data_IF_601902739179
#
_entry.id   IF_601902739179
#
_cell.length_a   1.000
_cell.length_b   1.000
_cell.length_c   1.000
_cell.angle_alpha   90.00
_cell.angle_beta   90.00
_cell.angle_gamma   90.00
#
_symmetry.space_group_name_H-M   'P 1'
#
loop_
_entity.id
_entity.type
_entity.pdbx_description
1 polymer ?
#
# COMPACT_ATOMS: atom_id res chain seq x y z
N UNK A 1 15.61 -4.50 -28.81
CA UNK A 1 15.61 -3.44 -28.76
C UNK A 1 16.43 -3.30 -27.26
N UNK A 2 17.30 -3.17 -27.20
CA UNK A 2 18.62 -3.05 -25.86
C UNK A 2 17.91 -2.41 -24.81
N UNK A 3 17.46 -3.26 -23.72
CA UNK A 3 16.83 -2.36 -22.24
C UNK A 3 17.51 -1.59 -22.12
N UNK A 4 17.18 -0.27 -21.29
CA UNK A 4 17.83 0.79 -21.18
C UNK A 4 18.44 0.44 -19.76
N UNK A 5 19.82 0.18 -19.15
CA UNK A 5 20.25 0.12 -17.81
C UNK A 5 20.18 1.50 -16.94
N UNK A 6 19.67 1.41 -16.02
CA UNK A 6 19.64 2.54 -14.64
C UNK A 6 20.70 2.21 -13.51
N UNK A 7 21.46 2.97 -13.14
CA UNK A 7 21.76 2.58 -11.82
C UNK A 7 22.00 3.89 -11.01
N UNK A 8 21.48 3.40 -9.94
CA UNK A 8 21.41 4.97 -8.69
C UNK A 8 22.29 4.84 -7.87
N UNK A 9 23.44 5.49 -7.64
CA UNK A 9 24.73 5.34 -7.13
C UNK A 9 24.58 5.91 -5.58
N UNK A 10 25.10 5.64 -4.23
CA UNK A 10 25.28 5.84 -3.33
C UNK A 10 24.19 6.43 -2.42
N UNK A 11 23.09 6.04 -2.54
CA UNK A 11 22.07 6.03 -1.85
C UNK A 11 21.92 5.18 -1.03
N UNK A 12 20.89 5.74 0.15
CA UNK A 12 21.10 4.44 1.49
C UNK A 12 18.87 4.52 0.86
N UNK A 13 19.62 2.92 0.84
CA UNK A 13 18.03 2.08 0.84
C UNK A 13 17.47 1.84 2.16
N UNK A 14 16.14 2.21 2.45
CA UNK A 14 15.58 2.76 3.69
C UNK A 14 14.24 1.10 2.87
N UNK A 15 14.94 0.35 3.79
CA UNK A 15 13.80 -0.76 3.99
C UNK A 15 12.90 -1.00 5.26
N UNK A 16 11.82 -1.74 5.51
CA UNK A 16 10.91 -1.78 6.92
C UNK A 16 11.58 -2.55 7.87
N UNK A 17 13.14 -2.83 8.35
CA UNK A 17 13.85 -3.78 8.80
C UNK A 17 15.32 -2.37 9.49
N UNK A 18 15.66 -1.68 8.49
CA UNK A 18 16.75 -0.77 8.50
C UNK A 18 17.36 -0.11 7.75
N UNK A 19 18.54 0.75 7.02
CA UNK A 19 18.78 1.07 6.18
C UNK A 19 20.19 0.67 5.48
N UNK A 20 20.31 0.54 4.38
CA UNK A 20 21.68 -0.25 3.69
C UNK A 20 22.07 1.01 2.94
N UNK A 21 23.54 1.06 2.97
CA UNK A 21 24.06 1.83 2.00
C UNK A 21 24.21 1.33 0.51
N UNK A 22 23.51 1.43 -0.60
CA UNK A 22 23.87 0.44 -2.12
C UNK A 22 23.97 1.01 -2.88
N UNK A 23 24.12 0.33 -4.50
CA UNK A 23 23.80 0.98 -5.35
C UNK A 23 22.20 0.29 -5.71
N UNK A 24 21.61 0.78 -6.71
CA UNK A 24 20.55 0.02 -7.26
C UNK A 24 20.52 -0.03 -8.82
N UNK A 25 20.50 -1.30 -9.52
CA UNK A 25 20.90 -1.57 -10.86
C UNK A 25 19.48 -1.73 -11.01
N UNK A 26 18.79 -1.12 -12.22
CA UNK A 26 17.65 -0.80 -12.71
C UNK A 26 17.69 -1.54 -14.29
N UNK A 27 16.90 -2.69 -14.63
CA UNK A 27 16.83 -2.79 -16.14
C UNK A 27 15.64 -3.52 -16.55
N UNK A 28 14.89 -3.02 -17.76
CA UNK A 28 13.38 -3.46 -18.03
C UNK A 28 11.97 -2.66 -17.36
N UNK A 29 12.72 -1.75 -16.65
CA UNK A 29 11.57 -1.84 -15.18
C UNK A 29 11.76 -2.03 -14.03
N UNK A 30 12.46 -3.18 -13.50
CA UNK A 30 12.63 -3.69 -12.58
C UNK A 30 13.98 -3.84 -11.99
N UNK A 31 14.05 -3.55 -10.40
CA UNK A 31 15.36 -3.66 -10.09
C UNK A 31 16.14 -5.24 -10.31
N UNK A 32 17.24 -5.51 -10.40
CA UNK A 32 18.12 -6.64 -10.90
C UNK A 32 18.61 -6.53 -9.88
N UNK A 33 20.05 -5.73 -9.23
CA UNK A 33 20.86 -5.93 -8.21
C UNK A 33 20.83 -4.74 -7.42
N UNK A 34 21.23 -5.04 -6.03
CA UNK A 34 21.23 -3.96 -4.74
C UNK A 34 22.83 -4.78 -4.48
N UNK A 35 23.52 -3.84 -4.08
CA UNK A 35 25.21 -4.02 -3.90
C UNK A 35 25.65 -2.59 -3.29
N UNK A 36 26.94 -3.38 -2.16
CA UNK A 36 27.55 -1.99 -2.00
C UNK A 36 28.73 -2.20 -2.74
N UNK A 37 29.77 -1.06 -3.08
CA UNK A 37 30.69 -0.44 -3.42
C UNK A 37 30.93 -1.62 -5.00
N UNK A 38 29.98 -1.61 -5.79
CA UNK A 38 30.41 -2.40 -6.87
C UNK A 38 30.36 -1.38 -8.06
N UNK A 39 32.24 -0.88 -8.04
CA UNK A 39 32.52 -0.30 -9.42
C UNK A 39 31.92 -1.59 -10.94
N UNK A 40 31.81 -0.83 -11.66
CA UNK A 40 31.47 -1.96 -12.91
C UNK A 40 32.83 -2.57 -13.03
N UNK A 41 33.45 -3.73 -12.98
CA UNK A 41 34.32 -4.46 -13.78
C UNK A 41 34.11 -3.88 -15.42
N UNK A 42 34.80 -2.92 -15.86
CA UNK A 42 34.67 -2.65 -17.47
C UNK A 42 33.90 -3.78 -18.41
N UNK A 43 32.88 -3.61 -18.44
CA UNK A 43 31.93 -4.64 -19.20
C UNK A 43 32.75 -4.37 -20.86
N UNK A 44 34.01 -4.85 -21.07
CA UNK A 44 34.48 -4.45 -22.56
C UNK A 44 33.20 -4.61 -23.76
N UNK A 45 32.81 -3.44 -24.17
CA UNK A 45 31.65 -3.44 -25.36
C UNK A 45 30.32 -3.17 -25.24
N UNK A 46 29.68 -3.03 -23.60
CA UNK A 46 28.26 -2.81 -23.44
C UNK A 46 28.11 -1.25 -23.56
N UNK A 47 26.58 -0.86 -23.62
CA UNK A 47 26.95 0.81 -23.62
C UNK A 47 26.73 1.43 -21.43
N UNK A 48 26.94 2.09 -21.17
CA UNK A 48 27.25 2.56 -19.88
C UNK A 48 26.05 2.60 -19.60
N UNK A 49 25.53 2.27 -18.44
CA UNK A 49 24.18 2.10 -17.67
C UNK A 49 24.01 4.03 -17.53
N UNK A 50 22.83 4.50 -17.43
CA UNK A 50 22.36 5.40 -17.38
C UNK A 50 22.75 6.03 -15.94
N UNK A 51 23.88 6.51 -15.36
CA UNK A 51 24.05 6.70 -14.03
C UNK A 51 23.07 8.08 -12.94
N UNK A 52 22.38 7.50 -12.05
CA UNK A 52 21.81 8.79 -11.20
C UNK A 52 22.84 8.71 -9.89
N UNK A 53 23.36 9.58 -9.54
CA UNK A 53 23.79 10.57 -8.13
C UNK A 53 22.86 10.82 -6.92
N UNK A 54 22.41 9.75 -5.96
CA UNK A 54 22.22 9.61 -5.34
C UNK A 54 22.65 9.75 -3.96
N UNK A 55 23.45 10.24 -3.79
CA UNK A 55 24.52 10.50 -2.57
C UNK A 55 23.68 11.66 -1.83
N UNK A 56 23.80 11.31 -0.24
CA UNK A 56 23.11 12.49 0.42
C UNK A 56 21.41 12.08 0.68
N UNK A 57 20.73 10.85 0.05
CA UNK A 57 19.47 10.53 -0.67
C UNK A 57 19.13 9.27 0.32
N UNK A 58 18.19 9.18 1.15
CA UNK A 58 17.35 7.87 1.68
C UNK A 58 16.49 7.48 -0.12
N UNK A 59 16.43 6.62 -0.51
CA UNK A 59 15.64 5.81 -1.25
C UNK A 59 14.81 4.58 -0.06
N UNK A 60 13.70 5.25 -0.70
CA UNK A 60 12.19 4.36 -0.34
C UNK A 60 11.31 3.49 -1.21
N UNK A 61 10.50 2.57 -0.97
CA UNK A 61 10.36 1.49 -2.11
C UNK A 61 8.68 2.87 -2.17
N UNK A 62 8.02 2.97 -3.09
CA UNK A 62 7.03 3.43 -3.37
C UNK A 62 6.15 3.09 -2.81
N UNK A 63 5.24 4.05 -2.04
CA UNK A 63 4.17 3.79 -1.20
C UNK A 63 2.84 3.07 -2.19
N UNK A 64 1.94 2.58 -1.13
CA UNK A 64 0.83 1.84 -1.52
C UNK A 64 -0.76 2.89 -1.19
N UNK A 65 -1.02 3.93 -1.90
CA UNK A 65 -2.46 4.49 -1.80
C UNK A 65 -3.71 3.71 -1.61
N UNK A 66 -4.23 3.00 -0.59
CA UNK A 66 -5.89 3.01 -0.13
C UNK A 66 -6.51 3.83 0.32
N UNK A 67 -7.34 4.84 -0.42
CA UNK A 67 -8.15 5.73 -0.48
C UNK A 67 -9.66 5.30 0.31
N UNK A 68 -9.96 6.04 1.00
CA UNK A 68 -11.28 5.82 1.41
C UNK A 68 -12.38 6.04 0.42
N UNK A 69 -12.49 7.11 -0.08
CA UNK A 69 -13.20 7.73 -1.68
C UNK A 69 -12.70 7.23 -2.78
N UNK A 70 -13.53 6.24 -3.62
CA UNK A 70 -12.64 6.21 -4.73
C UNK A 70 -12.47 6.91 -6.08
N UNK A 71 -11.66 6.73 -6.45
CA UNK A 71 -10.66 7.87 -7.18
C UNK A 71 -11.56 7.79 -8.98
N UNK A 72 -11.81 6.58 -9.07
CA UNK A 72 -12.86 6.33 -9.95
C UNK A 72 -14.06 6.68 -10.51
N UNK A 73 -14.73 7.70 -8.91
CA UNK A 73 -15.77 8.61 -9.51
C UNK A 73 -15.71 9.82 -9.92
N UNK A 74 -14.31 9.94 -9.83
CA UNK A 74 -14.12 11.46 -9.90
C UNK A 74 -14.59 11.05 -11.98
N UNK A 75 -15.50 12.17 -12.45
CA UNK A 75 -16.07 12.20 -13.55
C UNK A 75 -14.71 13.09 -14.83
N UNK A 76 -14.23 13.85 -14.19
CA UNK A 76 -13.54 14.77 -15.47
C UNK A 76 -12.07 14.68 -15.27
N UNK A 77 -11.31 14.50 -16.46
CA UNK A 77 -10.19 14.25 -16.67
C UNK A 77 -8.91 15.21 -15.88
N UNK A 78 -8.74 16.08 -16.22
CA UNK A 78 -8.05 17.43 -15.12
C UNK A 78 -8.38 17.05 -13.63
N UNK A 79 -9.56 16.65 -13.19
CA UNK A 79 -9.53 16.86 -11.91
C UNK A 79 -9.09 15.19 -11.71
N UNK A 80 -8.91 14.17 -12.08
CA UNK A 80 -8.85 12.83 -11.69
C UNK A 80 -7.43 12.99 -11.94
N UNK A 81 -6.34 13.46 -12.72
CA UNK A 81 -5.24 13.38 -12.82
C UNK A 81 -4.31 14.91 -11.79
N UNK A 82 -5.24 15.66 -11.26
CA UNK A 82 -4.86 16.40 -10.39
C UNK A 82 -4.69 15.65 -9.32
N UNK A 83 -5.59 14.96 -8.72
CA UNK A 83 -5.80 13.56 -7.96
C UNK A 83 -4.65 12.81 -8.02
N UNK A 84 -4.27 12.14 -9.08
CA UNK A 84 -3.01 11.11 -9.27
C UNK A 84 -1.61 12.02 -8.60
N UNK A 85 -1.46 13.15 -9.67
CA UNK A 85 -0.25 14.08 -9.39
C UNK A 85 -0.34 14.36 -7.83
N UNK A 86 -1.34 14.74 -7.14
CA UNK A 86 -0.81 14.73 -5.50
C UNK A 86 -0.57 13.30 -4.76
N UNK A 87 -0.85 12.00 -5.60
CA UNK A 87 -0.66 11.14 -4.60
C UNK A 87 0.72 10.78 -5.32
N UNK A 88 1.27 11.31 -6.39
CA UNK A 88 2.34 11.07 -6.82
C UNK A 88 3.44 11.77 -5.85
N UNK A 89 3.39 13.13 -5.65
CA UNK A 89 3.85 13.97 -4.75
C UNK A 89 3.91 13.50 -3.38
N UNK A 90 3.00 12.59 -2.79
CA UNK A 90 3.17 12.61 -1.70
C UNK A 90 4.30 11.17 -1.49
N UNK A 91 4.47 10.64 -2.76
CA UNK A 91 5.12 9.14 -2.82
C UNK A 91 4.57 8.44 -3.21
N UNK A 92 3.56 8.07 -3.64
CA UNK A 92 2.39 6.78 -3.78
C UNK A 92 2.89 6.77 -5.45
N UNK A 93 3.01 5.19 -5.37
CA UNK A 93 3.59 4.68 -7.21
C UNK A 93 2.09 3.68 -7.46
N UNK A 94 1.40 3.18 -6.53
CA UNK A 94 0.50 2.37 -6.89
C UNK A 94 -0.69 2.55 -5.96
N UNK A 95 -1.64 3.05 -6.65
CA UNK A 95 -3.41 2.94 -5.57
C UNK A 95 -4.30 1.50 -5.72
N UNK A 96 -4.57 1.44 -4.99
CA UNK A 96 -5.73 0.51 -4.54
C UNK A 96 -6.92 1.39 -4.86
N UNK A 97 -7.86 1.27 -5.60
CA UNK A 97 -8.84 1.63 -5.80
C UNK A 97 -9.97 0.90 -5.29
N UNK A 98 -11.19 2.09 -5.30
CA UNK A 98 -12.40 0.81 -4.99
C UNK A 98 -13.20 1.07 -5.95
N UNK A 99 -14.03 -0.27 -6.50
CA UNK A 99 -14.69 -1.01 -7.56
C UNK A 99 -16.47 -0.89 -6.38
N UNK A 100 -17.38 -0.55 -6.82
CA UNK A 100 -19.19 -0.72 -6.32
C UNK A 100 -19.78 -0.70 -7.74
N UNK A 101 -20.03 -2.31 -7.81
CA UNK A 101 -20.28 -2.95 -8.33
C UNK A 101 -22.00 -2.57 -8.17
N UNK A 102 -22.37 -2.36 -8.73
CA UNK A 102 -24.36 -2.60 -8.77
C UNK A 102 -24.92 -3.80 -8.86
N UNK A 103 -26.17 -4.35 -8.26
CA UNK A 103 -26.61 -5.57 -8.35
C UNK A 103 -26.50 -5.93 -9.92
N UNK A 104 -27.05 -5.48 -10.77
CA UNK A 104 -27.17 -5.36 -12.17
C UNK A 104 -26.36 -5.16 -13.26
N UNK A 105 -24.80 -4.76 -12.58
CA UNK A 105 -23.78 -4.21 -13.86
C UNK A 105 -23.14 -5.85 -13.96
N UNK A 106 -23.18 -5.80 -15.37
CA UNK A 106 -22.54 -6.65 -16.35
C UNK A 106 -20.60 -6.21 -16.09
N UNK A 107 -19.70 -7.36 -16.54
CA UNK A 107 -18.61 -6.72 -16.87
C UNK A 107 -18.21 -5.38 -17.81
N UNK A 108 -18.99 -5.06 -18.91
CA UNK A 108 -18.93 -3.97 -19.81
C UNK A 108 -19.06 -2.82 -18.93
N UNK A 109 -20.42 -2.62 -18.26
CA UNK A 109 -20.75 -1.78 -17.46
C UNK A 109 -19.76 -1.39 -15.99
N UNK A 110 -18.63 -2.64 -15.80
CA UNK A 110 -17.85 -2.64 -14.26
C UNK A 110 -16.80 -1.83 -15.17
N UNK A 111 -15.99 -1.84 -16.69
CA UNK A 111 -14.97 -1.52 -17.24
C UNK A 111 -15.50 -0.08 -17.61
N UNK A 112 -16.62 0.34 -17.51
CA UNK A 112 -17.09 1.52 -17.86
C UNK A 112 -16.48 2.39 -16.87
N UNK A 113 -17.06 2.09 -15.53
CA UNK A 113 -17.09 2.99 -13.94
C UNK A 113 -15.16 2.94 -13.85
N UNK A 114 -14.80 1.75 -14.38
CA UNK A 114 -13.06 1.58 -14.33
C UNK A 114 -11.99 2.29 -15.52
N UNK A 115 -12.95 2.99 -16.30
CA UNK A 115 -12.56 3.62 -17.67
C UNK A 115 -11.40 4.82 -17.70
N UNK A 116 -11.92 5.25 -16.70
CA UNK A 116 -10.98 6.47 -16.00
C UNK A 116 -9.40 6.32 -15.69
N UNK A 117 -9.19 5.46 -14.99
CA UNK A 117 -7.65 4.79 -14.77
C UNK A 117 -6.92 3.71 -15.81
N UNK A 118 -7.64 3.93 -17.22
CA UNK A 118 -6.91 3.84 -18.27
C UNK A 118 -5.74 4.77 -18.61
N UNK A 119 -6.47 6.43 -18.02
CA UNK A 119 -5.54 7.28 -17.61
C UNK A 119 -4.33 7.62 -16.42
N UNK A 120 -4.71 6.76 -15.95
CA UNK A 120 -3.96 6.64 -14.37
C UNK A 120 -1.91 6.72 -15.06
N UNK A 121 -1.15 7.20 -14.25
CA UNK A 121 0.31 7.84 -14.25
C UNK A 121 0.82 6.89 -13.04
N UNK A 122 -0.21 6.52 -12.75
CA UNK A 122 0.84 4.88 -11.27
C UNK A 122 0.18 3.79 -11.72
N UNK A 123 1.05 2.58 -11.00
CA UNK A 123 0.01 1.68 -11.36
C UNK A 123 -1.28 1.28 -10.22
N UNK A 124 -2.09 0.69 -10.49
CA UNK A 124 -3.15 0.19 -9.56
C UNK A 124 -3.86 -0.99 -9.96
N UNK A 125 -4.52 -1.41 -8.73
CA UNK A 125 -5.37 -2.59 -8.53
C UNK A 125 -6.51 -1.98 -7.72
N UNK A 126 -7.71 -3.31 -8.17
CA UNK A 126 -8.94 -3.10 -7.17
C UNK A 126 -9.17 -3.72 -5.83
N UNK A 127 -9.70 -3.20 -5.54
CA UNK A 127 -10.97 -3.55 -4.03
C UNK A 127 -12.22 -3.76 -4.55
N UNK A 128 -13.42 -4.97 -4.46
CA UNK A 128 -14.34 -5.14 -4.90
C UNK A 128 -15.50 -4.88 -3.64
N UNK A 129 -16.57 -3.75 -3.45
CA UNK A 129 -16.96 -3.47 -2.27
C UNK A 129 -18.29 -4.56 -2.97
N UNK A 130 -18.91 -5.06 -1.37
CA UNK A 130 -19.96 -5.64 -1.66
C UNK A 130 -20.87 -6.00 -0.54
N UNK A 131 -22.26 -6.04 -0.48
CA UNK A 131 -22.77 -6.32 0.57
C UNK A 131 -22.53 -7.66 1.14
N UNK A 132 -22.62 -8.01 2.59
CA UNK A 132 -22.51 -9.09 3.45
C UNK A 132 -23.50 -10.07 2.45
N UNK A 133 -24.54 -9.54 2.01
CA UNK A 133 -25.41 -10.53 1.82
C UNK A 133 -25.50 -11.09 0.35
N UNK A 134 -24.26 -10.51 -0.22
CA UNK A 134 -23.99 -10.65 -1.74
C UNK A 134 -22.68 -11.67 -1.74
N UNK A 135 -21.98 -11.60 -0.33
CA UNK A 135 -20.53 -12.73 -0.28
C UNK A 135 -20.84 -14.05 -0.45
N UNK A 136 -20.99 -14.72 -1.33
CA UNK A 136 -21.27 -16.45 -1.69
C UNK A 136 -20.42 -16.51 -2.85
N UNK A 137 -20.58 -17.72 -3.19
CA UNK A 137 -18.99 -18.88 -3.58
C UNK A 137 -19.53 -18.77 -5.60
N UNK A 138 -20.93 -18.02 -5.78
CA UNK A 138 -20.35 -17.74 -7.08
C UNK A 138 -20.10 -16.39 -7.11
N UNK A 139 -20.27 -15.29 -6.43
CA UNK A 139 -19.43 -14.31 -6.27
C UNK A 139 -18.35 -13.99 -6.13
N UNK A 140 -17.48 -14.97 -5.28
CA UNK A 140 -16.04 -15.15 -4.63
C UNK A 140 -15.40 -15.62 -6.59
N UNK A 141 -16.09 -17.02 -6.73
CA UNK A 141 -15.71 -17.56 -7.48
C UNK A 141 -15.67 -16.23 -9.28
N UNK A 142 -16.36 -15.63 -9.13
CA UNK A 142 -16.78 -14.74 -10.37
C UNK A 142 -15.35 -13.53 -10.21
N UNK A 143 -15.53 -12.70 -9.32
CA UNK A 143 -14.44 -11.82 -9.18
C UNK A 143 -12.98 -12.29 -8.74
N UNK A 144 -12.75 -13.42 -8.03
CA UNK A 144 -11.37 -13.95 -7.39
C UNK A 144 -10.72 -14.47 -9.24
N UNK A 145 -11.75 -15.49 -10.24
CA UNK A 145 -11.07 -16.34 -10.80
C UNK A 145 -10.63 -14.54 -12.15
N UNK A 146 -11.13 -13.42 -12.31
CA UNK A 146 -10.29 -12.71 -12.80
C UNK A 146 -9.45 -11.98 -12.23
N UNK A 147 -9.03 -12.13 -10.91
CA UNK A 147 -7.88 -11.51 -10.55
C UNK A 147 -8.04 -10.43 -9.74
N UNK A 148 -9.48 -10.36 -9.07
CA UNK A 148 -9.62 -9.25 -7.93
C UNK A 148 -8.87 -10.23 -6.40
N UNK A 149 -8.45 -9.53 -5.46
CA UNK A 149 -7.87 -9.85 -4.18
C UNK A 149 -8.68 -9.17 -3.45
N UNK A 150 -8.87 -8.36 -3.47
CA UNK A 150 -9.36 -7.56 -2.27
C UNK A 150 -11.02 -7.41 -2.71
N UNK A 151 -11.35 -8.00 -1.11
CA UNK A 151 -13.40 -7.81 -1.26
C UNK A 151 -13.49 -6.64 0.00
N UNK A 152 -13.70 -6.16 -0.16
CA UNK A 152 -14.79 -5.07 0.74
C UNK A 152 -16.01 -5.20 1.29
N UNK A 153 -16.33 -6.19 2.52
CA UNK A 153 -17.20 -6.64 2.72
C UNK A 153 -18.37 -5.71 3.38
N UNK A 154 -19.62 -4.97 3.36
CA UNK A 154 -20.42 -4.00 3.51
C UNK A 154 -21.23 -4.83 4.47
N UNK A 155 -21.13 -4.17 6.16
CA UNK A 155 -21.64 -5.19 7.16
C UNK A 155 -22.62 -4.02 7.67
N UNK A 156 -24.33 -4.15 8.20
CA UNK A 156 -24.84 -2.77 8.54
C UNK A 156 -25.95 -3.48 10.33
N UNK A 157 -25.83 -4.75 10.01
CA UNK A 157 -26.26 -5.46 11.14
C UNK A 157 -25.23 -6.52 11.67
N UNK A 158 -24.87 -7.10 12.60
CA UNK A 158 -24.79 -8.26 13.35
C UNK A 158 -24.76 -9.37 12.65
N UNK A 159 -26.53 -9.31 12.48
CA UNK A 159 -27.01 -11.15 11.94
C UNK A 159 -26.78 -11.33 10.81
N UNK A 160 -26.15 -10.29 9.84
CA UNK A 160 -25.72 -10.42 8.38
C UNK A 160 -24.15 -11.73 8.50
N UNK A 161 -23.62 -10.84 9.68
CA UNK A 161 -22.50 -11.93 9.61
C UNK A 161 -22.76 -13.45 10.00
N UNK A 162 -23.28 -13.99 10.35
CA UNK A 162 -24.22 -15.16 10.42
C UNK A 162 -25.22 -16.06 9.47
N UNK A 163 -25.28 -15.19 8.28
CA UNK A 163 -26.29 -15.29 7.17
C UNK A 163 -25.12 -15.65 6.34
N UNK A 164 -24.23 -15.87 6.51
CA UNK A 164 -22.99 -15.76 5.34
C UNK A 164 -22.44 -17.11 5.31
N UNK A 165 -22.66 -17.89 4.22
CA UNK A 165 -22.16 -19.53 4.13
C UNK A 165 -20.76 -19.32 3.90
N UNK A 166 -19.91 -19.18 5.23
CA UNK A 166 -18.86 -19.68 5.83
C UNK A 166 -17.98 -20.63 5.37
N UNK A 167 -18.75 -21.97 5.15
CA UNK A 167 -18.32 -23.34 4.68
C UNK A 167 -18.35 -23.27 3.72
N UNK A 168 -18.96 -22.68 2.86
CA UNK A 168 -18.87 -22.80 1.14
C UNK A 168 -17.74 -21.47 0.80
N UNK A 169 -17.67 -20.18 1.63
CA UNK A 169 -16.61 -19.02 0.93
C UNK A 169 -15.37 -19.48 1.19
N UNK A 170 -15.17 -19.49 2.57
CA UNK A 170 -13.68 -19.56 3.10
C UNK A 170 -12.58 -20.40 2.39
N UNK A 171 -13.13 -22.04 1.96
CA UNK A 171 -11.89 -22.44 1.39
C UNK A 171 -11.75 -21.65 -0.41
N UNK A 172 -12.95 -21.03 -0.80
CA UNK A 172 -12.68 -20.12 -1.79
C UNK A 172 -11.81 -19.06 -1.71
N UNK A 173 -12.12 -18.25 -0.52
CA UNK A 173 -11.22 -16.98 -0.19
C UNK A 173 -9.63 -17.47 -0.06
N UNK A 174 -9.26 -18.53 0.58
CA UNK A 174 -8.39 -19.11 0.88
C UNK A 174 -7.26 -19.54 -0.21
N UNK A 175 -7.88 -20.17 -0.83
CA UNK A 175 -7.67 -20.74 -2.53
C UNK A 175 -6.99 -19.43 -3.49
N UNK A 176 -8.11 -18.53 -3.52
CA UNK A 176 -7.66 -17.50 -4.13
C UNK A 176 -6.35 -16.44 -3.50
N UNK A 177 -6.56 -16.59 -1.79
CA UNK A 177 -5.59 -15.77 -1.46
C UNK A 177 -6.23 -14.42 -1.33
N UNK A 178 -7.62 -14.51 -0.88
CA UNK A 178 -8.32 -13.03 -1.02
C UNK A 178 -7.86 -12.76 0.39
N UNK A 179 -7.45 -11.20 0.51
CA UNK A 179 -7.97 -10.09 1.69
C UNK A 179 -9.29 -9.44 1.91
N UNK A 180 -9.68 -9.99 3.07
CA UNK A 180 -11.16 -9.32 3.40
C UNK A 180 -11.20 -8.11 4.15
N UNK A 181 -11.91 -6.86 3.61
CA UNK A 181 -11.87 -5.99 4.19
C UNK A 181 -13.45 -5.75 4.91
N UNK A 182 -13.13 -5.41 6.58
CA UNK A 182 -14.48 -5.16 6.97
C UNK A 182 -14.96 -3.52 6.64
N UNK A 183 -16.29 -2.79 5.95
CA UNK A 183 -16.80 -2.09 6.00
C UNK A 183 -18.60 -2.10 7.47
N UNK A 184 -17.88 -0.94 8.30
CA UNK A 184 -19.32 -0.57 9.16
C UNK A 184 -19.84 0.80 8.49
N UNK A 185 -20.72 0.79 7.58
CA UNK A 185 -21.37 2.46 7.47
C UNK A 185 -21.42 3.46 8.59
N UNK A 186 -21.75 4.12 8.37
CA UNK A 186 -22.11 5.68 9.47
C UNK A 186 -23.41 5.26 9.53
N UNK A 187 -24.23 5.34 7.95
CA UNK A 187 -25.26 5.24 7.94
C UNK A 187 -26.47 3.99 8.46
N UNK A 188 -25.63 3.39 8.74
CA UNK A 188 -25.91 1.45 9.42
C UNK A 188 -26.65 2.23 11.00
N UNK A 189 -26.46 3.50 11.35
CA UNK A 189 -27.00 3.80 12.93
C UNK A 189 -26.51 2.74 14.21
N UNK A 190 -25.47 2.12 14.33
CA UNK A 190 -24.98 1.61 15.10
C UNK A 190 -24.48 2.62 15.61
N UNK A 191 -24.52 2.42 17.40
CA UNK A 191 -23.78 3.10 18.48
C UNK A 191 -22.48 2.79 18.92
N UNK A 192 -21.69 3.23 19.27
CA UNK A 192 -19.82 2.93 19.62
C UNK A 192 -19.78 1.51 19.98
N UNK A 193 -20.28 1.18 20.80
CA UNK A 193 -19.96 -0.39 21.34
C UNK A 193 -20.78 -1.15 20.44
N UNK A 194 -22.34 -0.94 19.96
CA UNK A 194 -22.51 -2.21 18.78
C UNK A 194 -21.78 -2.22 17.63
N UNK A 195 -20.78 -1.04 16.76
CA UNK A 195 -19.76 -1.23 16.40
C UNK A 195 -18.67 -1.89 16.93
N UNK A 196 -18.19 -1.72 17.88
CA UNK A 196 -17.05 -2.32 18.81
C UNK A 196 -17.12 -4.12 18.76
N UNK A 197 -18.65 -4.15 19.27
CA UNK A 197 -19.29 -5.78 18.79
C UNK A 197 -19.26 -6.29 17.80
N UNK A 198 -19.38 -5.50 16.58
CA UNK A 198 -19.46 -6.11 15.23
C UNK A 198 -18.29 -6.22 14.97
N UNK A 199 -17.22 -5.20 15.25
CA UNK A 199 -15.63 -5.73 14.77
C UNK A 199 -14.99 -7.09 15.18
N UNK A 200 -15.51 -6.75 16.51
CA UNK A 200 -15.08 -8.00 17.36
C UNK A 200 -15.50 -9.70 16.93
N UNK A 201 -16.81 -9.81 16.79
CA UNK A 201 -17.15 -10.67 15.88
C UNK A 201 -17.20 -11.13 14.68
N UNK A 202 -16.80 -9.76 13.84
CA UNK A 202 -16.31 -10.65 12.58
C UNK A 202 -14.44 -10.88 12.70
N UNK A 203 -13.39 -10.16 13.34
CA UNK A 203 -12.36 -10.68 13.86
C UNK A 203 -12.19 -12.02 14.38
N UNK A 204 -13.09 -12.44 15.08
CA UNK A 204 -13.29 -14.18 15.34
C UNK A 204 -13.56 -15.00 14.41
N UNK A 205 -14.49 -14.43 13.31
CA UNK A 205 -15.01 -15.15 12.16
C UNK A 205 -13.64 -14.95 11.80
N UNK A 206 -13.15 -14.57 11.25
CA UNK A 206 -12.14 -14.70 10.16
C UNK A 206 -10.92 -15.33 10.75
N UNK A 207 -10.50 -15.47 12.13
CA UNK A 207 -9.59 -15.96 12.67
C UNK A 207 -10.22 -17.25 12.69
N UNK A 208 -11.52 -18.18 13.11
CA UNK A 208 -12.13 -19.46 13.01
C UNK A 208 -12.22 -19.88 11.83
N UNK A 209 -11.98 -19.37 10.54
CA UNK A 209 -12.29 -19.62 9.31
C UNK A 209 -10.94 -19.76 8.49
N UNK A 210 -9.77 -18.98 9.11
CA UNK A 210 -8.36 -19.32 8.98
C UNK A 210 -8.43 -17.87 7.17
N UNK A 211 -9.36 -16.75 8.01
CA UNK A 211 -9.38 -16.05 6.67
C UNK A 211 -9.06 -14.41 6.88
N UNK A 212 -8.06 -14.27 5.75
CA UNK A 212 -7.02 -12.94 6.07
C UNK A 212 -8.17 -11.85 6.02
N UNK A 213 -7.46 -10.59 6.95
CA UNK A 213 -8.66 -9.62 6.68
C UNK A 213 -8.46 -8.49 7.44
N UNK A 214 -8.61 -7.25 6.72
CA UNK A 214 -8.30 -5.80 7.92
C UNK A 214 -9.28 -5.45 8.00
N UNK A 215 -9.08 -4.34 9.24
CA UNK A 215 -10.18 -3.78 10.10
C UNK A 215 -9.60 -2.45 10.02
N UNK A 216 -10.66 -1.09 10.07
CA UNK A 216 -10.31 0.18 10.05
C UNK A 216 -10.01 0.05 11.43
N UNK A 217 -9.21 1.08 11.86
CA UNK A 217 -8.84 1.37 13.58
C UNK A 217 -9.94 1.53 14.09
N UNK A 218 -10.62 1.02 15.05
CA UNK A 218 -12.13 1.66 16.06
C UNK A 218 -11.11 2.07 17.73
N UNK A 219 -11.30 3.51 17.54
CA UNK A 219 -10.58 3.49 18.95
C UNK A 219 -10.61 3.23 20.06
N UNK A 220 -11.70 2.08 20.36
CA UNK A 220 -11.76 0.93 21.42
C UNK A 220 -11.29 -0.32 21.12
N UNK A 221 -10.89 -0.89 20.06
CA UNK A 221 -9.90 -1.85 19.66
C UNK A 221 -8.52 -2.34 20.36
N UNK A 222 -8.16 -2.71 21.08
CA UNK A 222 -6.59 -3.47 21.40
C UNK A 222 -5.97 -4.38 20.57
N UNK A 223 -4.67 -3.69 20.67
CA UNK A 223 -4.17 -4.65 19.78
C UNK A 223 -4.10 -6.38 20.14
N UNK A 224 -4.39 -7.05 21.66
CA UNK A 224 -4.40 -8.33 21.35
C UNK A 224 -5.73 -8.91 21.61
N UNK A 225 -6.26 -8.11 20.76
CA UNK A 225 -8.18 -8.76 20.18
C UNK A 225 -7.55 -9.41 18.97
N UNK A 226 -6.38 -8.73 17.99
CA UNK A 226 -5.81 -9.03 16.29
C UNK A 226 -4.93 -10.48 16.77
N UNK A 227 -5.03 -11.36 15.67
CA UNK A 227 -4.03 -12.33 15.60
C UNK A 227 -3.35 -11.85 14.45
N UNK A 228 -1.91 -11.99 14.32
CA UNK A 228 -1.29 -11.26 13.63
C UNK A 228 -1.26 -12.18 12.45
N UNK A 229 -1.52 -13.71 12.44
CA UNK A 229 -1.49 -14.77 10.94
C UNK A 229 -2.66 -14.31 10.44
N UNK A 230 -3.66 -13.30 10.57
CA UNK A 230 -5.06 -13.38 10.31
C UNK A 230 -5.54 -11.58 9.75
N UNK A 231 -5.09 -11.13 10.68
CA UNK A 231 -5.48 -9.80 10.88
C UNK A 231 -4.99 -8.62 10.44
N UNK A 232 -5.04 -7.32 9.78
CA UNK A 232 -4.11 -6.06 9.35
C UNK A 232 -4.90 -5.08 9.78
N UNK A 233 -4.34 -4.43 11.01
CA UNK A 233 -4.92 -3.39 11.34
C UNK A 233 -4.80 -1.89 10.36
N UNK A 234 -5.84 -1.39 10.12
CA UNK A 234 -5.24 -0.16 9.54
C UNK A 234 -5.44 1.28 10.92
N UNK A 235 -4.26 2.09 10.40
CA UNK A 235 -3.96 3.14 11.42
C UNK A 235 -4.89 4.21 10.72
N UNK A 236 -5.81 4.82 11.75
CA UNK A 236 -6.43 6.43 11.70
C UNK A 236 -6.13 7.04 13.29
N UNK A 237 -6.42 8.20 12.87
CA UNK A 237 -5.82 9.50 13.93
C UNK A 237 -5.13 9.16 15.05
N UNK A 238 -5.75 9.47 16.25
CA UNK A 238 -5.32 9.66 17.23
C UNK A 238 -4.17 7.93 17.98
N UNK A 239 -5.27 7.07 16.91
CA UNK A 239 -4.21 5.40 17.49
C UNK A 239 -2.70 5.47 16.60
N UNK A 240 -2.49 6.24 15.87
CA UNK A 240 -1.16 6.40 15.03
C UNK A 240 -0.23 6.05 16.04
N UNK A 241 0.15 7.38 17.17
CA UNK A 241 0.96 6.77 18.21
C UNK A 241 1.45 5.63 18.75
N UNK A 242 0.56 5.38 19.73
CA UNK A 242 0.31 4.27 20.10
C UNK A 242 0.58 2.90 18.93
N UNK A 243 0.12 2.48 18.07
CA UNK A 243 0.40 1.88 17.15
C UNK A 243 1.79 1.81 17.00
N UNK A 244 2.39 2.41 16.22
CA UNK A 244 3.73 3.17 15.89
C UNK A 244 5.10 2.55 16.99
N UNK A 245 4.64 2.93 18.61
CA UNK A 245 5.52 2.28 19.31
C UNK A 245 5.70 1.13 19.73
N UNK A 246 4.38 0.28 19.56
CA UNK A 246 4.05 -0.86 19.56
C UNK A 246 4.82 -1.93 18.75
N UNK A 247 4.88 -1.36 16.98
CA UNK A 247 5.28 -2.07 16.17
C UNK A 247 7.12 -1.86 16.59
N UNK A 248 7.07 -0.42 16.90
CA UNK A 248 8.90 -0.34 17.58
C UNK A 248 9.60 -1.15 18.18
N UNK A 249 8.63 -1.73 19.44
CA UNK A 249 8.74 -2.20 20.47
C UNK A 249 8.59 -3.76 20.00
N UNK A 250 8.41 -4.35 18.99
CA UNK A 250 7.80 -5.70 18.82
C UNK A 250 7.97 -5.99 16.76
N UNK A 251 9.42 -5.31 16.53
CA UNK A 251 9.63 -5.76 15.00
C UNK A 251 9.10 -6.94 14.67
N UNK A 252 9.21 -8.27 15.39
CA UNK A 252 9.37 -9.36 14.76
C UNK A 252 8.01 -9.86 14.40
N UNK A 253 7.42 -9.36 15.96
CA UNK A 253 6.74 -10.18 16.08
C UNK A 253 5.01 -9.28 15.93
N UNK A 254 5.17 -8.46 15.52
CA UNK A 254 4.05 -7.20 15.78
C UNK A 254 2.78 -7.40 14.49
N UNK A 255 1.78 -7.09 15.33
CA UNK A 255 0.59 -7.06 14.10
C UNK A 255 0.92 -6.65 13.15
N UNK A 256 0.28 -7.18 11.61
CA UNK A 256 0.74 -6.24 10.50
C UNK A 256 -0.25 -4.78 10.27
N UNK A 257 0.56 -3.68 10.54
CA UNK A 257 -0.58 -2.59 10.46
C UNK A 257 -0.04 -1.57 8.99
N UNK A 258 -0.93 -1.17 8.63
CA UNK A 258 -1.10 -0.11 7.64
C UNK A 258 -1.83 1.10 7.55
N UNK A 259 -0.97 2.40 7.06
CA UNK A 259 -1.28 3.32 7.33
C UNK A 259 -1.66 4.45 5.81
N UNK A 260 -2.04 5.28 5.73
CA UNK A 260 -1.88 5.92 4.74
C UNK A 260 -0.96 7.17 5.30
N UNK A 261 -0.65 7.90 4.33
CA UNK A 261 0.66 9.22 5.20
C UNK A 261 -0.31 10.04 5.94
N UNK A 262 -1.44 11.03 5.31
CA UNK A 262 -2.12 11.56 6.14
C UNK A 262 -3.23 11.51 7.10
N UNK A 263 -2.77 10.19 7.59
CA UNK A 263 -3.58 9.61 8.52
C UNK A 263 -2.70 9.64 9.84
N UNK A 264 -1.35 9.65 9.51
CA UNK A 264 -0.21 9.50 10.41
C UNK A 264 0.26 10.48 11.36
N UNK A 265 0.41 10.87 12.19
CA UNK A 265 0.57 11.57 13.04
C UNK A 265 1.80 11.43 14.03
N UNK A 266 2.80 11.71 14.57
CA UNK A 266 3.82 11.63 15.31
C UNK A 266 4.00 12.75 16.42
N UNK A 267 4.20 12.39 17.62
CA UNK A 267 4.30 13.29 18.64
C UNK A 267 6.15 13.19 18.79
N UNK A 268 6.73 14.25 18.28
CA UNK A 268 8.60 14.52 18.48
C UNK A 268 8.80 15.09 19.59
N UNK A 269 7.96 15.74 20.67
CA UNK A 269 8.18 16.27 21.88
C UNK A 269 8.79 15.11 22.84
N UNK A 270 8.37 13.97 22.72
CA UNK A 270 9.03 12.99 23.64
C UNK A 270 10.76 12.74 23.80
N UNK A 271 10.88 12.96 22.16
CA UNK A 271 11.86 12.80 22.16
C UNK A 271 12.80 11.13 21.84
N UNK A 272 11.56 10.02 22.38
CA UNK A 272 11.12 8.79 22.08
C UNK A 272 11.72 8.00 21.05
N UNK A 273 11.83 8.97 19.65
CA UNK A 273 12.03 8.48 18.45
C UNK A 273 13.63 8.65 17.93
N UNK A 274 13.99 7.59 16.94
CA UNK A 274 15.18 7.79 16.21
C UNK A 274 14.90 8.23 15.01
N UNK A 275 15.06 9.26 13.95
CA UNK A 275 14.75 9.70 12.73
C UNK A 275 14.72 8.34 11.66
N UNK A 276 15.77 7.38 11.79
CA UNK A 276 15.99 6.65 10.99
C UNK A 276 15.09 5.45 11.45
N UNK A 277 14.93 4.75 12.20
CA UNK A 277 14.01 3.85 12.91
C UNK A 277 12.53 4.34 12.21
N UNK A 278 12.71 5.86 13.00
CA UNK A 278 10.77 6.10 12.25
C UNK A 278 10.56 5.84 10.54
N UNK A 279 11.83 6.31 10.16
CA UNK A 279 12.11 6.31 8.62
C UNK A 279 11.59 5.00 8.13
N UNK A 280 12.09 3.96 8.70
CA UNK A 280 11.89 2.36 8.56
C UNK A 280 10.51 1.97 8.65
N UNK A 281 9.76 2.34 10.02
CA UNK A 281 8.16 2.57 10.37
C UNK A 281 7.70 2.66 9.73
N UNK A 282 7.33 3.95 8.92
CA UNK A 282 7.03 4.41 8.06
C UNK A 282 6.97 3.83 6.22
N UNK A 283 8.09 3.25 5.86
CA UNK A 283 8.20 2.07 4.78
C UNK A 283 7.44 1.44 5.05
N UNK A 284 7.39 0.52 6.61
CA UNK A 284 7.00 -0.59 6.43
C UNK A 284 5.09 -0.22 6.43
N UNK A 285 4.70 0.33 7.26
CA UNK A 285 3.38 0.81 7.62
C UNK A 285 2.47 1.01 5.74
N UNK A 286 3.15 2.28 5.43
CA UNK A 286 2.68 2.99 3.99
C UNK A 286 3.03 1.94 2.76
N UNK A 287 4.44 1.48 2.64
CA UNK A 287 4.84 0.21 1.49
C UNK A 287 4.69 -0.59 2.09
N UNK A 288 5.31 -1.79 2.62
CA UNK A 288 5.58 -3.15 2.32
C UNK A 288 4.18 -3.48 3.20
N UNK A 289 3.89 -3.66 4.25
CA UNK A 289 2.51 -3.88 4.39
C UNK A 289 1.37 -3.70 3.92
N UNK A 290 1.50 -2.40 3.33
CA UNK A 290 0.47 -2.06 2.08
C UNK A 290 0.22 -2.53 1.27
N UNK A 291 1.04 -3.02 0.50
CA UNK A 291 1.60 -4.03 -0.58
C UNK A 291 1.41 -5.52 -0.05
N UNK A 292 1.56 -6.01 0.74
CA UNK A 292 1.33 -7.26 1.80
C UNK A 292 0.19 -7.06 1.60
N UNK A 293 -1.06 -6.70 2.23
CA UNK A 293 -2.33 -6.72 1.98
C UNK A 293 -3.09 -6.57 1.00
N UNK A 294 -2.24 -5.45 -0.09
CA UNK A 294 -2.89 -5.41 -1.58
C UNK A 294 -2.53 -6.60 -2.30
N UNK A 295 -1.79 -7.37 -1.82
CA UNK A 295 -1.67 -8.96 -2.74
C UNK A 295 -0.27 -8.50 -4.04
N UNK A 296 0.13 -7.68 -3.17
CA UNK A 296 1.26 -7.08 -4.24
C UNK A 296 2.59 -7.14 -4.12
N UNK A 297 2.76 -7.79 -2.80
CA UNK A 297 4.02 -7.87 -2.66
C UNK A 297 4.87 -9.09 -3.09
N UNK A 298 6.09 -9.31 -3.67
CA UNK A 298 7.42 -8.36 -3.55
C UNK A 298 7.33 -7.39 -5.30
N UNK A 299 6.33 -8.01 -5.78
CA UNK A 299 6.27 -6.69 -6.72
C UNK A 299 6.39 -5.49 -6.25
N UNK A 300 5.81 -5.03 -5.26
CA UNK A 300 5.32 -3.39 -5.18
C UNK A 300 5.77 -3.48 -3.17
N UNK A 301 6.00 -2.16 -3.15
CA UNK A 301 6.70 -2.10 -1.61
C UNK A 301 7.76 -2.23 -0.87
N UNK A 302 9.05 -2.60 -1.72
CA UNK A 302 10.13 -3.01 -1.01
C UNK A 302 11.27 -2.69 -2.63
N UNK A 303 12.06 -2.30 -2.24
CA UNK A 303 13.57 -2.23 -3.12
C UNK A 303 14.54 -3.63 -2.78
N UNK A 304 13.81 -4.60 -3.79
CA UNK A 304 15.11 -6.08 -3.71
C UNK A 304 14.78 -6.47 -5.29
N UNK A 305 15.56 -7.30 -5.46
CA UNK A 305 15.90 -7.93 -6.53
C UNK A 305 14.47 -8.45 -7.22
N UNK A 306 13.91 -8.28 -8.45
CA UNK A 306 12.83 -8.93 -9.06
C UNK A 306 11.80 -7.37 -8.98
N UNK A 307 11.58 -6.48 -7.89
CA UNK A 307 10.48 -5.78 -7.72
C UNK A 307 10.68 -4.72 -8.86
N UNK A 308 9.54 -3.93 -9.09
CA UNK A 308 9.21 -2.83 -9.66
C UNK A 308 10.12 -1.69 -9.27
N UNK A 309 10.85 -1.07 -9.98
CA UNK A 309 11.75 0.02 -9.70
C UNK A 309 10.93 1.33 -9.23
N UNK A 310 9.76 1.17 -8.01
CA UNK A 310 9.12 2.45 -7.77
C UNK A 310 9.98 2.66 -6.66
N UNK A 311 10.69 3.75 -6.91
CA UNK A 311 11.64 4.04 -5.93
C UNK A 311 11.67 5.89 -5.28
N UNK A 312 11.32 6.09 -4.66
CA UNK A 312 11.30 7.62 -3.66
C UNK A 312 12.81 8.48 -3.59
N UNK A 313 12.89 9.28 -4.00
CA UNK A 313 14.17 10.11 -3.26
C UNK A 313 13.75 10.89 -2.31
N UNK A 314 14.40 10.71 -1.14
CA UNK A 314 14.41 12.02 -0.41
C UNK A 314 15.63 12.45 0.48
N UNK A 315 15.87 13.99 0.32
CA UNK A 315 17.10 14.28 0.94
C UNK A 315 17.33 13.58 2.59
N UNK A 316 18.36 13.30 2.52
CA UNK A 316 18.83 13.00 4.70
C UNK A 316 18.88 14.24 5.30
N UNK A 317 19.18 15.43 4.67
CA UNK A 317 19.31 16.47 5.66
C UNK A 317 17.83 17.19 5.25
N UNK A 318 17.27 16.98 4.83
CA UNK A 318 15.55 17.88 4.61
C UNK A 318 14.71 16.70 5.68
N UNK A 319 14.84 15.81 5.81
CA UNK A 319 14.05 14.59 7.21
C UNK A 319 14.98 15.11 8.06
N UNK A 320 16.13 14.94 8.11
CA UNK A 320 16.95 15.04 9.60
C UNK A 320 16.78 16.75 10.29
N UNK A 321 16.48 17.21 9.09
CA UNK A 321 16.36 19.30 9.63
C UNK A 321 14.59 19.20 10.06
N UNK A 322 13.73 18.45 9.53
CA UNK A 322 12.62 18.70 9.75
C UNK A 322 11.78 17.94 10.98
N UNK A 323 12.81 16.64 11.45
CA UNK A 323 12.49 16.23 12.57
C UNK A 323 12.94 16.65 13.47
N UNK A 324 14.41 17.52 13.49
CA UNK A 324 14.74 18.12 14.87
C UNK A 324 14.24 19.43 15.26
N UNK A 325 13.37 20.25 13.99
CA UNK A 325 12.68 21.42 14.49
C UNK A 325 11.34 20.99 14.96
N UNK A 326 11.03 20.20 14.48
CA UNK A 326 9.13 19.86 14.66
C UNK A 326 8.90 19.18 15.75
N UNK A 327 7.61 19.98 16.48
CA UNK A 327 7.20 19.18 17.51
C UNK A 327 6.15 18.01 17.09
N UNK A 328 5.12 18.46 16.36
CA UNK A 328 4.82 17.47 15.46
C UNK A 328 4.56 16.86 14.34
N UNK A 329 4.87 15.88 13.87
CA UNK A 329 5.00 15.44 12.20
C UNK A 329 3.86 14.99 11.63
N UNK A 330 3.43 15.58 10.97
CA UNK A 330 2.14 15.48 9.65
C UNK A 330 2.90 14.77 8.59
N UNK A 331 2.84 13.52 8.64
CA UNK A 331 4.26 12.30 7.50
C UNK A 331 3.20 12.55 5.96
N UNK A 332 2.52 13.39 5.71
CA UNK A 332 1.96 14.04 4.38
C UNK A 332 2.41 15.11 3.97
N UNK A 333 3.14 15.90 5.40
CA UNK A 333 3.64 17.35 4.75
C UNK A 333 5.51 17.22 4.98
N UNK A 334 5.56 15.72 5.77
CA UNK A 334 7.40 16.01 5.63
C UNK A 334 7.83 14.68 5.00
N UNK A 335 7.11 13.68 4.17
CA UNK A 335 7.81 13.01 3.38
C UNK A 335 7.54 13.28 1.90
N UNK A 336 7.62 14.18 1.76
CA UNK A 336 7.54 14.91 0.18
C UNK A 336 8.92 14.71 -0.12
N UNK A 337 9.16 13.49 -1.22
CA UNK A 337 10.29 12.94 -2.33
C UNK A 337 10.36 14.13 -2.79
N UNK A 338 11.99 14.30 -3.28
CA UNK A 338 12.49 15.14 -4.36
C UNK A 338 12.26 14.73 -5.59
N UNK A 339 11.96 13.59 -5.82
CA UNK A 339 12.18 13.11 -6.84
C UNK A 339 11.05 11.59 -6.87
N UNK A 340 10.28 11.20 -7.97
CA UNK A 340 9.52 9.62 -7.63
C UNK A 340 10.19 8.97 -9.14
N UNK A 341 10.07 7.99 -8.91
CA UNK A 341 10.27 6.93 -10.15
C UNK A 341 9.29 5.70 -9.95
N UNK A 342 8.60 5.53 -11.16
CA UNK A 342 8.19 4.17 -10.96
C UNK A 342 8.18 3.49 -12.20
N UNK A 343 8.71 2.03 -12.13
CA UNK A 343 9.33 1.41 -13.00
C UNK A 343 10.66 2.01 -13.87
N UNK A 344 11.57 1.99 -13.36
CA UNK A 344 12.59 2.82 -13.43
C UNK A 344 12.18 4.15 -14.23
N UNK A 345 11.01 4.75 -14.29
CA UNK A 345 11.06 6.00 -15.49
C UNK A 345 10.36 7.26 -14.21
N UNK A 346 11.13 8.74 -14.64
CA UNK A 346 10.56 9.18 -13.96
C UNK A 346 9.05 9.52 -13.80
N UNK A 347 8.37 9.90 -12.35
CA UNK A 347 7.06 10.51 -12.74
C UNK A 347 7.05 11.86 -12.06
N UNK A 348 8.04 11.82 -11.44
CA UNK A 348 8.39 13.60 -10.66
C UNK A 348 9.25 13.78 -10.13
N UNK A 349 10.39 14.86 -10.85
CA UNK A 349 11.32 15.15 -10.40
C UNK A 349 11.40 17.11 -10.68
N UNK A 350 12.25 17.56 -9.88
CA UNK A 350 12.81 19.02 -10.18
C UNK A 350 11.20 19.67 -9.95
N UNK A 351 10.42 19.31 -9.54
CA UNK A 351 8.92 20.03 -8.96
C UNK A 351 8.16 19.86 -10.77
N UNK A 352 8.51 19.08 -11.55
CA UNK A 352 7.58 18.83 -12.63
C UNK A 352 7.16 17.58 -12.85
N UNK A 353 6.70 17.16 -13.51
CA UNK A 353 5.91 16.35 -13.79
C UNK A 353 5.89 15.59 -14.91
N UNK A 354 7.30 14.31 -14.99
CA UNK A 354 7.39 13.77 -15.94
C UNK A 354 6.78 12.52 -16.72
N UNK A 355 5.51 12.23 -15.75
CA UNK A 355 4.46 11.12 -16.38
C UNK A 355 3.74 11.61 -17.47
N UNK A 356 3.30 10.45 -18.07
CA UNK A 356 2.43 10.31 -18.97
C UNK A 356 1.36 9.51 -18.92
N UNK A 357 0.07 9.91 -19.90
CA UNK A 357 -1.07 9.24 -19.47
C UNK A 357 -1.08 8.18 -19.73
N UNK A 358 -1.82 7.64 -19.05
CA UNK A 358 -2.04 5.87 -19.27
C UNK A 358 -0.42 5.24 -19.14
N UNK A 359 0.62 5.71 -18.41
CA UNK A 359 1.70 4.94 -17.94
C UNK A 359 1.64 3.65 -17.02
N UNK A 360 0.43 4.40 -16.32
CA UNK A 360 0.04 3.07 -15.20
C UNK A 360 -0.89 2.22 -15.64
N UNK A 361 -0.84 0.83 -14.97
CA UNK A 361 -1.01 -0.40 -15.67
C UNK A 361 -2.09 -1.14 -14.35
N UNK A 362 -3.06 -1.81 -14.87
CA UNK A 362 -3.61 -2.60 -13.91
C UNK A 362 -2.84 -4.03 -12.97
N UNK A 363 -3.11 -4.41 -12.07
CA UNK A 363 -2.57 -5.16 -11.51
C UNK A 363 -3.32 -6.28 -10.95
N UNK A 364 -4.09 -6.73 -11.82
CA UNK A 364 -5.00 -8.02 -11.48
C UNK A 364 -4.17 -9.05 -11.49
N UNK A 365 -2.71 -8.89 -12.83
CA UNK A 365 -2.44 -9.94 -13.48
C UNK A 365 -1.63 -10.91 -12.06
N UNK A 366 -1.23 -10.30 -11.11
CA UNK A 366 -0.25 -10.57 -9.93
C UNK A 366 -0.61 -11.48 -9.11
N UNK A 367 -0.04 -12.54 -9.21
CA UNK A 367 0.00 -13.83 -8.16
C UNK A 367 0.20 -13.73 -6.82
N UNK A 368 -0.66 -13.57 -5.84
CA UNK A 368 -0.28 -13.06 -4.42
C UNK A 368 0.82 -14.27 -3.96
N UNK A 369 1.91 -13.81 -2.93
CA UNK A 369 2.79 -14.34 -2.44
C UNK A 369 2.47 -14.73 -1.36
N UNK A 370 2.86 -16.53 -0.91
CA UNK A 370 2.15 -17.28 0.34
C UNK A 370 3.08 -16.40 1.69
N UNK A 371 2.69 -15.19 2.06
CA UNK A 371 3.66 -15.41 3.31
C UNK A 371 2.93 -14.37 4.49
N UNK A 372 3.00 -14.63 5.73
CA UNK A 372 2.32 -14.24 6.88
C UNK A 372 2.49 -12.75 6.78
N UNK A 373 1.86 -12.23 6.71
CA UNK A 373 1.92 -10.49 7.01
C UNK A 373 2.73 -10.05 8.02
#
# INVERSE_FOLDING_TARGET
>A
MRQEEVVIRGGSVVTSYGIVEADVWISGGNIRRIAKDSLPKEAKGTARPNEIDASGMYLLPGFVAMPERPHGRIRRLPEYLDAIRLLIRQGYTCLVDTLQPEAWMDHPQVRYQTAMHFNNLIDYTWQVELPASRLNGETVRRWCGEGYRLLRVVVRRPEELFRMDWETISPLLTSYKVMLQLRVPKEAGLNGEERLRLHRQWLSLCRCWQIRTWVDGEASLTFEEFDPYYHVFRLRGEDCERALRHLAGHWFRSLPVIAALDEVQVNLRRREWDPESLLCLLVRVASTNAAKAAGLYPRKGCIIPGADADILFLKKEHWLTKFVLSTILNLSDFLLPTSVMSKGKWLYRNQCFASTIGMGRCLLDIKPYNYVI
#
